data_IF_274793418593
#
_entry.id   IF_274793418593
#
_cell.length_a   1.000
_cell.length_b   1.000
_cell.length_c   1.000
_cell.angle_alpha   90.00
_cell.angle_beta   90.00
_cell.angle_gamma   90.00
#
_symmetry.space_group_name_H-M   'P 1'
#
loop_
_entity.id
_entity.type
_entity.pdbx_description
1 polymer ?
#
# COMPACT_ATOMS: atom_id res chain seq x y z
N UNK A 1 -14.93 40.26 19.23
CA UNK A 1 -15.39 39.28 19.78
C UNK A 1 -14.46 37.94 19.67
N UNK A 2 -13.44 37.98 19.40
CA UNK A 2 -12.25 36.98 18.67
C UNK A 2 -11.32 36.18 19.38
N UNK A 3 -10.47 37.38 19.63
CA UNK A 3 -9.04 36.14 20.37
C UNK A 3 -9.25 36.21 21.87
N UNK A 4 -10.46 36.76 22.28
CA UNK A 4 -10.69 36.28 23.87
C UNK A 4 -11.90 34.71 23.65
N UNK A 5 -12.50 34.69 22.62
CA UNK A 5 -13.40 33.84 22.59
C UNK A 5 -12.68 32.51 22.46
N UNK A 6 -11.40 33.20 21.07
CA UNK A 6 -10.75 31.17 21.01
C UNK A 6 -9.56 30.54 22.06
N UNK A 7 -9.25 31.84 22.87
CA UNK A 7 -8.81 31.68 24.83
C UNK A 7 -9.52 31.09 25.48
N UNK A 8 -11.07 31.29 25.07
CA UNK A 8 -11.93 30.38 25.92
C UNK A 8 -12.44 29.59 25.62
N UNK A 9 -12.28 29.22 24.02
CA UNK A 9 -11.91 28.02 23.71
C UNK A 9 -10.65 26.94 23.40
N UNK A 10 -9.77 27.43 23.75
CA UNK A 10 -8.94 26.92 24.05
C UNK A 10 -8.36 26.15 25.67
N UNK A 11 -9.04 27.20 26.50
CA UNK A 11 -9.41 26.56 28.08
C UNK A 11 -10.41 25.91 28.58
N UNK A 12 -11.76 25.63 27.53
CA UNK A 12 -12.76 25.17 27.24
C UNK A 12 -12.09 23.49 26.86
N UNK A 13 -11.39 23.52 25.67
CA UNK A 13 -10.91 22.40 25.16
C UNK A 13 -9.79 21.18 26.44
N UNK A 14 -8.83 22.09 26.97
CA UNK A 14 -8.23 21.63 27.89
C UNK A 14 -9.22 20.94 29.28
N UNK A 15 -10.10 21.75 29.83
CA UNK A 15 -11.11 21.53 30.95
C UNK A 15 -11.74 19.77 29.91
N UNK A 16 -12.35 20.24 28.94
CA UNK A 16 -12.69 18.66 28.24
C UNK A 16 -11.68 17.63 28.26
N UNK A 17 -10.76 17.67 27.89
CA UNK A 17 -9.43 16.71 27.75
C UNK A 17 -9.47 16.01 29.47
N UNK A 18 -9.28 17.21 30.65
CA UNK A 18 -9.16 16.52 31.54
C UNK A 18 -10.54 15.81 32.22
N UNK A 19 -11.33 15.74 31.85
CA UNK A 19 -13.13 15.32 32.14
C UNK A 19 -13.28 13.91 31.29
N UNK A 20 -12.01 13.48 30.32
CA UNK A 20 -12.14 12.67 29.59
C UNK A 20 -13.68 12.35 28.89
N UNK A 21 -13.55 13.86 28.24
CA UNK A 21 -14.64 13.96 26.94
C UNK A 21 -13.57 14.23 26.00
N UNK A 22 -13.15 13.64 25.29
CA UNK A 22 -12.16 13.84 24.24
C UNK A 22 -12.64 14.51 23.27
N UNK A 23 -13.70 14.09 22.49
CA UNK A 23 -14.69 14.09 21.22
C UNK A 23 -14.73 15.36 21.28
N UNK A 24 -15.46 16.30 22.52
CA UNK A 24 -15.89 17.67 22.96
C UNK A 24 -14.27 18.40 23.06
N UNK A 25 -13.52 18.07 23.31
CA UNK A 25 -12.75 18.45 23.68
C UNK A 25 -11.76 18.93 22.01
N UNK A 26 -11.98 17.96 21.40
CA UNK A 26 -11.30 17.97 19.94
C UNK A 26 -12.34 19.18 19.16
N UNK A 27 -13.83 18.87 19.79
CA UNK A 27 -14.00 20.05 18.65
C UNK A 27 -14.27 21.36 18.77
N UNK A 28 -14.15 21.70 19.87
CA UNK A 28 -13.67 23.14 20.27
C UNK A 28 -12.31 24.20 20.46
N UNK A 29 -10.99 22.84 20.36
CA UNK A 29 -9.63 23.33 20.42
C UNK A 29 -9.82 23.08 18.61
N UNK A 30 -10.26 22.86 17.61
CA UNK A 30 -10.26 23.16 16.48
C UNK A 30 -11.18 24.25 16.07
N UNK A 31 -12.23 24.49 16.76
CA UNK A 31 -12.71 26.19 16.58
C UNK A 31 -11.46 27.11 17.45
N UNK A 32 -10.97 26.83 18.36
CA UNK A 32 -9.97 27.58 18.80
C UNK A 32 -8.73 27.84 17.90
N UNK A 33 -8.30 27.00 17.08
CA UNK A 33 -6.68 26.74 16.30
C UNK A 33 -7.24 27.70 14.93
N UNK A 34 -8.93 27.53 13.98
CA UNK A 34 -9.10 28.36 13.25
C UNK A 34 -9.44 29.92 13.51
N UNK A 35 -9.55 30.07 14.63
CA UNK A 35 -10.08 31.61 15.15
C UNK A 35 -8.95 32.18 15.36
N UNK A 36 -7.62 31.66 16.03
CA UNK A 36 -6.76 32.09 16.28
C UNK A 36 -5.95 32.01 14.91
N UNK A 37 -5.91 31.01 13.90
CA UNK A 37 -5.00 31.17 13.01
C UNK A 37 -5.75 32.77 12.24
N UNK A 38 -7.00 32.68 12.26
CA UNK A 38 -7.71 33.93 10.59
C UNK A 38 -7.15 35.50 11.81
N UNK A 39 -6.90 35.36 13.14
CA UNK A 39 -6.86 36.95 13.56
C UNK A 39 -5.48 37.18 14.29
N UNK A 40 -5.04 35.90 14.20
CA UNK A 40 -3.64 36.45 14.76
C UNK A 40 -2.49 35.92 14.00
N UNK A 41 -2.31 34.91 12.81
CA UNK A 41 -1.74 34.30 12.16
C UNK A 41 -0.63 33.28 12.40
N UNK A 42 -0.69 32.62 11.91
CA UNK A 42 -0.27 31.12 12.27
C UNK A 42 1.22 31.06 12.71
N UNK A 43 2.14 32.59 12.98
CA UNK A 43 3.52 32.56 13.14
C UNK A 43 3.43 32.78 15.11
N UNK A 44 1.75 33.27 15.31
CA UNK A 44 1.66 33.64 16.66
C UNK A 44 1.60 32.88 17.70
N UNK A 45 2.19 32.44 19.15
CA UNK A 45 2.47 32.08 20.12
C UNK A 45 1.27 31.41 20.41
N UNK A 46 0.31 32.26 20.35
CA UNK A 46 -1.43 32.01 20.63
C UNK A 46 -1.98 30.33 19.94
N UNK A 47 -1.50 30.89 18.26
CA UNK A 47 -1.86 29.77 17.21
C UNK A 47 -1.05 28.56 17.62
N UNK A 48 0.08 28.45 17.64
CA UNK A 48 1.59 27.59 18.41
C UNK A 48 0.69 26.97 19.44
N UNK A 49 0.54 27.32 20.87
CA UNK A 49 0.19 26.90 21.64
C UNK A 49 -1.66 25.91 21.60
N UNK A 50 -2.58 26.42 20.70
CA UNK A 50 -3.07 26.37 20.28
C UNK A 50 -3.41 24.95 19.55
N UNK A 51 -3.05 24.44 18.44
CA UNK A 51 -2.13 23.56 17.92
C UNK A 51 -1.50 22.81 18.39
N UNK A 52 -0.35 23.10 19.53
CA UNK A 52 0.06 21.56 20.49
C UNK A 52 -1.37 21.15 21.11
N UNK A 53 -1.83 21.83 21.78
CA UNK A 53 -2.87 21.51 23.11
C UNK A 53 -3.99 20.32 21.91
N UNK A 54 -4.04 20.84 20.62
CA UNK A 54 -4.97 20.20 19.82
C UNK A 54 -4.30 18.69 19.45
N UNK A 55 -2.90 18.54 18.92
CA UNK A 55 -2.75 17.46 19.24
C UNK A 55 -2.07 16.59 20.46
N UNK A 56 -2.38 16.89 21.36
CA UNK A 56 -2.02 16.21 22.79
C UNK A 56 -3.52 15.98 23.04
N UNK A 57 -4.80 16.23 22.52
CA UNK A 57 -6.14 15.89 22.91
C UNK A 57 -6.06 15.20 21.67
N UNK A 58 -6.05 14.82 20.65
CA UNK A 58 -5.81 13.85 19.45
C UNK A 58 -5.72 12.21 19.90
N UNK A 59 -4.12 13.03 20.60
CA UNK A 59 -2.84 11.59 21.16
C UNK A 59 -4.15 11.02 22.05
N UNK A 60 -4.53 11.83 22.99
CA UNK A 60 -5.37 11.23 24.19
C UNK A 60 -6.75 10.71 23.67
N UNK A 61 -7.41 11.18 22.78
CA UNK A 61 -8.67 10.58 22.41
C UNK A 61 -8.31 9.34 21.45
N UNK A 62 -7.21 9.27 20.42
CA UNK A 62 -6.20 7.93 20.25
C UNK A 62 -5.85 6.89 21.74
N UNK A 63 -5.20 7.27 22.47
CA UNK A 63 -5.16 6.68 23.42
C UNK A 63 -6.39 5.83 24.13
N UNK A 64 -7.46 7.07 24.41
CA UNK A 64 -8.78 6.27 24.84
C UNK A 64 -9.30 5.48 24.29
N UNK A 65 -9.57 5.29 22.75
CA UNK A 65 -10.04 4.16 21.76
C UNK A 65 -9.50 3.19 21.63
N UNK A 66 -8.22 3.32 22.03
CA UNK A 66 -6.85 1.56 21.91
C UNK A 66 -7.59 1.13 23.22
N UNK A 67 -7.16 2.10 24.40
CA UNK A 67 -7.86 1.30 26.07
C UNK A 67 -9.27 0.84 25.61
N UNK A 68 -10.13 1.52 25.55
CA UNK A 68 -11.16 0.90 25.47
C UNK A 68 -11.83 -0.09 24.50
N UNK A 69 -11.67 -0.35 23.50
CA UNK A 69 -11.69 -1.61 22.59
C UNK A 69 -10.57 -2.79 22.92
N UNK A 70 -9.63 -2.60 23.69
CA UNK A 70 -9.27 -3.36 24.50
C UNK A 70 -9.59 -4.04 25.31
N UNK A 71 -10.57 -3.50 26.40
CA UNK A 71 -11.41 -3.49 27.94
C UNK A 71 -12.92 -4.46 26.90
N UNK A 72 -13.57 -3.68 26.13
CA UNK A 72 -14.58 -4.82 24.96
C UNK A 72 -13.74 -5.85 24.90
N UNK A 73 -12.66 -6.52 24.30
CA UNK A 73 -12.09 -7.50 23.48
C UNK A 73 -11.62 -8.36 24.77
N UNK A 74 -11.74 -7.85 26.10
CA UNK A 74 -11.14 -9.04 27.01
C UNK A 74 -12.26 -9.24 27.75
N UNK A 75 -13.55 -8.45 27.48
CA UNK A 75 -15.44 -8.75 28.19
C UNK A 75 -15.41 -9.61 27.51
N UNK A 76 -15.81 -9.56 26.18
CA UNK A 76 -16.10 -10.73 24.73
C UNK A 76 -14.78 -11.51 25.43
N UNK A 77 -14.12 -11.59 25.58
CA UNK A 77 -12.96 -12.87 25.81
C UNK A 77 -13.63 -13.96 27.02
N UNK A 78 -13.57 -13.18 27.90
CA UNK A 78 -14.45 -13.91 29.34
C UNK A 78 -15.87 -14.07 29.11
N UNK A 79 -16.84 -13.52 28.51
CA UNK A 79 -17.88 -14.46 27.85
C UNK A 79 -17.95 -15.11 27.46
N UNK A 80 -17.11 -15.48 26.36
CA UNK A 80 -16.72 -16.66 25.56
C UNK A 80 -16.08 -17.71 26.53
N UNK A 81 -15.32 -17.67 27.55
CA UNK A 81 -15.11 -18.62 28.01
C UNK A 81 -15.93 -18.71 29.44
N UNK A 82 -16.94 -18.27 29.77
CA UNK A 82 -17.79 -18.58 30.73
C UNK A 82 -19.03 -19.71 30.03
N UNK A 83 -19.22 -19.13 28.57
CA UNK A 83 -19.95 -19.97 27.86
C UNK A 83 -19.54 -21.56 27.02
N UNK A 84 -18.70 -21.89 27.60
CA UNK A 84 -18.08 -23.08 27.09
C UNK A 84 -18.05 -24.22 28.01
N UNK A 85 -19.22 -24.14 28.66
CA UNK A 85 -19.36 -25.47 29.34
C UNK A 85 -20.36 -26.29 28.83
N UNK A 86 -20.68 -26.05 27.68
CA UNK A 86 -21.42 -27.44 27.15
C UNK A 86 -21.45 -27.14 25.37
N UNK A 87 -20.78 -27.82 24.88
CA UNK A 87 -20.73 -28.18 23.40
C UNK A 87 -19.14 -27.72 22.94
N UNK A 88 -19.01 -29.05 21.80
CA UNK A 88 -17.93 -28.96 21.14
C UNK A 88 -18.16 -27.94 20.14
N UNK A 89 -17.50 -26.32 20.58
CA UNK A 89 -17.50 -25.33 19.44
C UNK A 89 -16.09 -25.71 18.50
N UNK A 90 -16.35 -25.48 17.55
CA UNK A 90 -15.32 -25.38 16.20
C UNK A 90 -14.71 -24.07 16.25
N UNK A 91 -13.22 -24.53 16.40
CA UNK A 91 -12.40 -23.00 16.63
C UNK A 91 -12.57 -21.90 15.54
N UNK A 92 -13.13 -22.38 14.12
CA UNK A 92 -12.97 -22.15 12.78
C UNK A 92 -14.05 -21.02 12.83
N UNK A 93 -15.49 -21.59 13.60
CA UNK A 93 -16.88 -20.74 13.51
C UNK A 93 -16.67 -19.80 14.54
N UNK A 94 -15.84 -19.82 15.94
CA UNK A 94 -15.35 -19.21 16.93
C UNK A 94 -14.90 -17.78 16.18
N UNK A 95 -13.75 -18.12 15.22
CA UNK A 95 -12.57 -17.18 15.10
C UNK A 95 -13.34 -16.56 13.82
N UNK A 96 -14.69 -16.80 12.60
CA UNK A 96 -15.69 -16.51 11.74
C UNK A 96 -16.03 -15.41 12.60
N UNK A 97 -16.80 -16.11 13.59
CA UNK A 97 -17.56 -15.05 14.34
C UNK A 97 -17.16 -13.67 14.85
N UNK A 98 -15.66 -14.06 15.84
CA UNK A 98 -15.60 -12.87 15.89
C UNK A 98 -14.61 -12.44 15.26
N UNK A 99 -14.35 -12.30 14.20
CA UNK A 99 -13.99 -11.74 12.74
C UNK A 99 -15.18 -10.56 12.30
N UNK A 100 -16.00 -11.48 11.79
CA UNK A 100 -17.32 -10.71 11.70
C UNK A 100 -17.89 -9.68 12.85
N UNK A 101 -18.09 -10.15 13.66
CA UNK A 101 -17.51 -9.12 15.27
C UNK A 101 -16.48 -7.67 15.09
N UNK A 102 -15.57 -8.42 15.07
CA UNK A 102 -14.67 -7.37 14.79
C UNK A 102 -15.28 -6.57 13.54
N UNK A 103 -15.03 -6.87 12.40
CA UNK A 103 -15.52 -6.15 10.69
C UNK A 103 -16.85 -5.40 11.10
N UNK A 104 -18.03 -5.64 12.04
CA UNK A 104 -19.25 -4.46 12.29
C UNK A 104 -19.20 -3.89 13.50
N UNK A 105 -18.11 -4.08 14.34
CA UNK A 105 -17.25 -2.54 15.74
C UNK A 105 -16.66 -2.27 14.65
N UNK A 106 -15.39 -2.30 13.46
CA UNK A 106 -14.80 -1.54 12.69
C UNK A 106 -15.44 -0.71 12.11
N UNK A 107 -16.55 -1.17 11.85
CA UNK A 107 -17.58 0.46 11.07
C UNK A 107 -18.40 0.96 12.03
N UNK A 108 -18.52 0.85 13.70
CA UNK A 108 -18.61 2.23 14.63
C UNK A 108 -17.96 2.84 14.50
N UNK A 109 -16.36 2.41 14.47
CA UNK A 109 -15.19 3.40 14.45
C UNK A 109 -14.80 4.64 13.45
N UNK A 110 -15.33 4.36 12.49
CA UNK A 110 -15.06 5.88 11.57
C UNK A 110 -14.40 5.58 10.93
N UNK A 111 -13.54 5.00 10.15
CA UNK A 111 -12.45 4.80 9.61
C UNK A 111 -13.63 3.66 8.30
N UNK A 112 -13.91 4.21 6.90
CA UNK A 112 -14.48 4.18 5.97
C UNK A 112 -13.23 3.80 5.11
N UNK A 113 -12.66 2.44 4.81
CA UNK A 113 -11.25 1.96 3.92
C UNK A 113 -12.17 2.53 2.34
N UNK A 114 -11.42 3.32 1.05
CA UNK A 114 -11.51 3.74 0.22
C UNK A 114 -11.90 2.86 -0.83
N UNK A 115 -11.27 1.60 -0.32
CA UNK A 115 -11.96 0.71 -1.41
C UNK A 115 -13.19 -0.11 -1.57
N UNK A 116 -13.48 0.00 0.24
CA UNK A 116 -15.14 -0.66 0.49
C UNK A 116 -15.82 0.56 0.16
N UNK A 117 -15.32 2.11 0.35
CA UNK A 117 -16.33 2.51 -0.32
C UNK A 117 -16.51 2.66 -1.69
N UNK A 118 -15.90 3.13 -2.59
CA UNK A 118 -15.85 3.15 -3.87
C UNK A 118 -17.01 1.68 -4.43
N UNK A 119 -16.10 0.51 -3.92
CA UNK A 119 -17.81 -0.75 -4.14
C UNK A 119 -19.10 -0.44 -3.61
N UNK A 120 -18.82 0.11 -2.28
CA UNK A 120 -20.24 0.09 -2.05
C UNK A 120 -20.96 1.40 -2.85
N UNK A 121 -20.17 1.91 -3.26
CA UNK A 121 -20.60 3.13 -4.24
C UNK A 121 -21.27 2.56 -5.75
N UNK A 122 -20.16 1.94 -5.97
CA UNK A 122 -21.01 0.99 -7.28
C UNK A 122 -22.31 0.30 -7.66
N UNK A 123 -21.85 -0.27 -6.71
CA UNK A 123 -22.93 -1.22 -6.08
C UNK A 123 -24.38 -0.63 -6.11
N UNK A 124 -24.64 0.49 -4.97
CA UNK A 124 -25.92 1.09 -4.63
C UNK A 124 -26.08 2.56 -6.04
N UNK A 125 -25.06 2.77 -6.27
CA UNK A 125 -25.44 3.92 -7.36
C UNK A 125 -25.34 3.77 -8.92
N UNK A 126 -24.39 3.27 -9.28
CA UNK A 126 -23.69 3.07 -10.48
C UNK A 126 -24.34 1.68 -11.22
N UNK A 127 -24.28 0.48 -10.11
CA UNK A 127 -24.77 -0.70 -11.08
C UNK A 127 -26.23 -0.60 -11.39
N UNK A 128 -27.35 -0.16 -10.59
CA UNK A 128 -28.50 -0.28 -11.12
C UNK A 128 -28.76 0.96 -12.31
N UNK A 129 -27.78 1.53 -12.44
CA UNK A 129 -28.31 2.71 -13.43
C UNK A 129 -27.27 1.91 -15.29
N UNK A 130 -26.37 0.53 -15.00
CA UNK A 130 -26.02 -0.28 -15.86
C UNK A 130 -27.03 -1.04 -16.15
N UNK A 131 -27.74 -1.76 -15.19
CA UNK A 131 -29.18 -2.62 -15.50
C UNK A 131 -29.99 -1.99 -15.98
N UNK A 132 -30.08 -0.70 -15.54
CA UNK A 132 -30.87 0.12 -16.35
C UNK A 132 -31.53 0.50 -17.92
N UNK A 133 -29.75 1.21 -18.16
CA UNK A 133 -29.64 2.10 -19.22
C UNK A 133 -28.78 1.49 -20.26
N UNK A 134 -28.28 0.53 -19.92
CA UNK A 134 -27.19 -0.38 -20.28
C UNK A 134 -26.98 -1.64 -20.64
N UNK A 135 -28.26 -2.29 -20.22
CA UNK A 135 -28.61 -4.16 -19.77
C UNK A 135 -27.81 -4.76 -21.22
N UNK A 136 -28.07 -3.87 -22.35
CA UNK A 136 -27.62 -5.01 -24.08
C UNK A 136 -26.02 -4.54 -23.88
N UNK A 137 -25.60 -3.81 -23.09
CA UNK A 137 -23.92 -3.76 -22.83
C UNK A 137 -22.88 -4.43 -22.33
N UNK A 138 -23.85 -4.57 -20.97
CA UNK A 138 -23.66 -5.15 -19.72
C UNK A 138 -23.06 -6.18 -19.38
N UNK A 139 -22.97 -7.28 -20.67
CA UNK A 139 -22.54 -8.30 -20.48
C UNK A 139 -20.75 -8.57 -21.22
N UNK A 140 -20.91 -7.30 -21.87
CA UNK A 140 -19.06 -6.65 -22.10
C UNK A 140 -18.78 -5.59 -21.43
N UNK A 141 -19.24 -5.81 -20.28
CA UNK A 141 -18.52 -4.93 -19.12
C UNK A 141 -17.80 -5.55 -18.02
N UNK A 142 -16.33 -4.26 -17.72
CA UNK A 142 -16.48 -5.20 -16.38
C UNK A 142 -16.47 -4.13 -15.33
N UNK A 143 -15.93 -3.90 -14.08
CA UNK A 143 -15.84 -2.55 -13.09
C UNK A 143 -15.26 -2.59 -11.82
N UNK A 144 -14.61 -1.68 -11.48
CA UNK A 144 -12.74 -2.14 -10.34
C UNK A 144 -12.23 -0.72 -9.83
N UNK A 145 -11.97 -0.87 -9.27
CA UNK A 145 -10.93 0.34 -9.15
C UNK A 145 -9.42 -0.53 -8.14
N UNK A 146 -8.43 -0.38 -9.61
CA UNK A 146 -7.55 -0.60 -9.57
C UNK A 146 -6.33 0.88 -9.74
N UNK A 147 -5.17 0.91 -9.66
CA UNK A 147 -4.23 1.18 -9.97
C UNK A 147 -3.48 2.29 -8.59
N UNK A 148 -3.23 3.68 -8.82
CA UNK A 148 -2.01 3.99 -7.81
C UNK A 148 -2.42 4.73 -6.63
N UNK A 149 -3.64 4.30 -6.52
CA UNK A 149 -4.08 4.95 -4.90
C UNK A 149 -3.72 4.30 -3.37
N UNK A 150 -3.72 5.02 -2.71
CA UNK A 150 -3.26 3.55 -1.72
C UNK A 150 -4.58 3.09 -1.07
N UNK A 151 -5.36 3.31 -1.63
CA UNK A 151 -6.59 2.36 -1.36
C UNK A 151 -6.83 1.10 -2.36
N UNK A 152 -6.18 1.34 -3.18
CA UNK A 152 -6.31 0.23 -4.34
C UNK A 152 -4.95 -0.70 -3.10
N UNK A 153 -3.89 -0.58 -2.51
CA UNK A 153 -3.38 -1.22 -1.57
C UNK A 153 -3.95 -1.80 -0.30
N UNK A 154 -4.86 -1.15 0.11
CA UNK A 154 -5.65 -1.49 1.22
C UNK A 154 -4.42 -0.19 2.19
N UNK A 155 -3.60 0.01 1.87
CA UNK A 155 -2.71 1.59 2.70
C UNK A 155 -3.36 2.10 3.30
N UNK A 156 -4.33 2.75 2.53
CA UNK A 156 -4.97 4.14 2.66
C UNK A 156 -5.31 4.17 4.37
N UNK A 157 -5.25 5.76 5.26
CA UNK A 157 -5.68 5.83 6.47
C UNK A 157 -5.98 7.29 6.00
N UNK A 158 -5.84 8.38 7.81
CA UNK A 158 -6.90 9.48 7.94
C UNK A 158 -5.44 10.21 6.56
N UNK A 159 -4.58 10.71 6.67
CA UNK A 159 -3.83 11.27 6.36
C UNK A 159 -3.93 11.12 4.19
N UNK A 160 -4.09 9.68 3.90
CA UNK A 160 -4.17 9.75 2.32
C UNK A 160 -5.32 10.09 2.26
N UNK A 161 -6.70 10.76 2.99
CA UNK A 161 -8.29 11.50 2.20
C UNK A 161 -7.98 12.80 1.57
N UNK A 162 -6.70 13.73 2.10
CA UNK A 162 -6.08 14.98 1.90
C UNK A 162 -6.26 15.13 -0.10
N UNK A 163 -6.55 14.19 -0.47
CA UNK A 163 -6.33 14.09 -2.20
C UNK A 163 -6.69 12.96 -2.93
N UNK A 164 -7.31 12.60 -3.69
CA UNK A 164 -7.62 11.36 -4.93
C UNK A 164 -8.47 10.14 -4.20
N UNK A 165 -9.49 10.68 -2.68
CA UNK A 165 -9.80 10.14 -2.22
C UNK A 165 -11.43 10.74 -2.58
N UNK A 166 -12.50 9.56 -2.22
CA UNK A 166 -13.76 9.96 -2.74
C UNK A 166 -14.42 8.71 -3.17
N UNK A 167 -15.74 8.52 -3.09
CA UNK A 167 -16.66 7.67 -3.81
C UNK A 167 -16.48 7.92 -5.64
N UNK A 168 -15.51 6.78 -6.19
CA UNK A 168 -15.35 6.34 -7.46
C UNK A 168 -15.29 5.08 -7.67
N UNK A 169 -14.80 4.85 -9.46
CA UNK A 169 -14.66 3.30 -9.57
C UNK A 169 -14.18 3.74 -11.48
N UNK A 170 -13.85 2.48 -11.91
CA UNK A 170 -13.64 2.47 -13.40
C UNK A 170 -14.33 1.30 -13.68
N UNK A 171 -14.47 1.86 -15.06
CA UNK A 171 -15.59 0.75 -15.88
C UNK A 171 -14.92 0.37 -17.19
N UNK A 172 -14.41 -0.68 -17.21
CA UNK A 172 -13.66 -1.03 -18.37
C UNK A 172 -14.52 -1.80 -19.66
N UNK A 173 -14.40 -1.57 -20.38
CA UNK A 173 -15.22 -2.42 -22.22
C UNK A 173 -13.89 -2.19 -23.15
N UNK A 174 -14.63 -3.30 -23.87
CA UNK A 174 -13.74 -3.57 -25.34
C UNK A 174 -13.12 -2.34 -26.01
N UNK A 175 -12.51 -2.81 -26.56
CA UNK A 175 -11.91 -1.52 -27.48
C UNK A 175 -13.17 -0.86 -29.14
N UNK A 176 -13.37 -1.96 -29.00
CA UNK A 176 -14.35 -1.48 -30.53
C UNK A 176 -15.93 -1.07 -30.12
N UNK A 177 -15.85 -1.34 -28.86
CA UNK A 177 -17.28 -1.04 -28.40
C UNK A 177 -16.94 0.79 -27.46
N UNK A 178 -15.98 0.73 -27.34
CA UNK A 178 -15.92 2.32 -27.44
C UNK A 178 -16.70 3.34 -28.42
N UNK A 179 -16.74 3.42 -29.61
CA UNK A 179 -17.47 4.37 -30.41
C UNK A 179 -18.85 3.89 -30.39
N UNK A 180 -19.26 2.50 -29.92
CA UNK A 180 -20.66 2.40 -29.89
C UNK A 180 -21.33 3.19 -29.12
N UNK A 181 -20.91 2.83 -27.45
CA UNK A 181 -21.59 3.37 -26.49
C UNK A 181 -20.74 3.91 -25.66
N UNK A 182 -19.50 4.28 -25.14
CA UNK A 182 -18.62 4.97 -24.33
C UNK A 182 -18.97 6.12 -24.18
N UNK A 183 -18.80 6.99 -24.96
CA UNK A 183 -18.74 8.15 -24.84
C UNK A 183 -20.55 8.82 -24.40
N UNK A 184 -21.57 7.92 -24.68
CA UNK A 184 -22.98 8.04 -24.29
C UNK A 184 -22.92 7.45 -22.40
N UNK A 185 -21.74 6.33 -21.88
CA UNK A 185 -21.46 5.97 -20.83
C UNK A 185 -21.01 6.80 -20.33
N UNK A 186 -19.97 7.16 -20.13
CA UNK A 186 -19.25 9.02 -19.36
C UNK A 186 -19.80 9.78 -19.41
N UNK A 187 -20.95 9.97 -20.66
CA UNK A 187 -21.82 11.77 -20.22
C UNK A 187 -22.94 10.86 -18.56
N UNK A 188 -23.38 9.67 -19.03
CA UNK A 188 -24.15 9.24 -18.09
C UNK A 188 -23.39 9.01 -16.57
N UNK A 189 -22.49 8.13 -16.50
CA UNK A 189 -21.35 8.30 -14.90
C UNK A 189 -21.28 10.11 -14.82
N UNK A 190 -21.18 11.07 -15.66
CA UNK A 190 -20.92 12.18 -14.73
C UNK A 190 -21.97 13.06 -14.45
N UNK A 191 -23.79 12.05 -14.31
CA UNK A 191 -24.70 12.77 -14.07
C UNK A 191 -24.96 12.14 -13.02
N UNK A 192 -23.53 11.33 -12.00
CA UNK A 192 -24.00 9.93 -10.75
C UNK A 192 -24.28 11.32 -9.39
N UNK A 193 -24.87 10.90 -8.38
CA UNK A 193 -24.21 11.68 -7.58
C UNK A 193 -22.32 11.48 -6.76
N UNK A 194 -22.37 13.30 -6.67
CA UNK A 194 -20.77 13.49 -6.63
C UNK A 194 -20.70 13.22 -5.10
N UNK A 195 -21.48 12.82 -4.02
CA UNK A 195 -21.40 12.66 -2.67
C UNK A 195 -22.68 11.31 -2.30
N UNK A 196 -21.59 10.12 -1.54
CA UNK A 196 -21.94 8.91 -1.06
C UNK A 196 -22.01 8.86 0.52
N UNK A 197 -22.14 8.02 1.32
CA UNK A 197 -22.12 7.77 2.57
C UNK A 197 -21.41 9.21 3.25
N UNK A 198 -21.69 10.35 3.23
CA UNK A 198 -21.23 11.82 3.86
C UNK A 198 -20.04 11.79 3.22
N UNK A 199 -19.48 11.35 2.33
CA UNK A 199 -18.17 11.43 1.56
C UNK A 199 -18.54 12.49 0.43
N UNK A 200 -17.42 13.32 0.04
CA UNK A 200 -17.51 14.65 -0.80
C UNK A 200 -17.12 14.11 -2.14
N UNK A 201 -16.92 14.36 -3.21
CA UNK A 201 -16.50 14.17 -4.44
C UNK A 201 -15.17 13.66 -4.69
N UNK A 202 -14.34 12.90 -5.15
CA UNK A 202 -12.71 12.84 -5.20
C UNK A 202 -12.80 13.76 -5.63
N UNK A 203 -11.62 14.73 -4.53
CA UNK A 203 -10.93 15.98 -5.51
C UNK A 203 -9.53 15.49 -6.13
N UNK A 204 -9.70 14.82 -7.89
CA UNK A 204 -8.60 14.50 -7.92
C UNK A 204 -7.40 15.92 -8.03
N UNK A 205 -5.93 14.89 -7.59
CA UNK A 205 -4.84 15.98 -7.79
C UNK A 205 -4.33 16.50 -9.43
N UNK A 206 -3.40 17.42 -9.70
CA UNK A 206 -3.43 17.75 -11.05
C UNK A 206 -2.63 16.50 -11.69
N UNK A 207 -2.25 15.54 -11.26
CA UNK A 207 -1.52 14.07 -11.09
C UNK A 207 -2.31 13.01 -11.50
N UNK A 208 -3.52 13.47 -10.88
CA UNK A 208 -5.02 12.13 -10.67
C UNK A 208 -5.53 12.11 -11.70
N UNK A 209 -5.48 13.00 -13.07
CA UNK A 209 -6.04 12.56 -14.19
C UNK A 209 -5.77 11.53 -14.85
N UNK A 210 -7.25 10.42 -15.46
CA UNK A 210 -6.96 9.47 -15.91
C UNK A 210 -7.46 8.43 -14.88
N UNK A 211 -7.71 8.31 -13.62
CA UNK A 211 -7.42 7.21 -12.72
C UNK A 211 -8.31 6.77 -12.82
N UNK A 212 -10.14 7.49 -13.13
CA UNK A 212 -11.29 7.20 -12.55
C UNK A 212 -11.78 7.55 -13.87
N UNK A 213 -13.60 6.24 -14.38
CA UNK A 213 -13.57 6.94 -15.40
C UNK A 213 -14.09 5.42 -16.03
N UNK A 214 -14.39 5.67 -17.42
CA UNK A 214 -14.57 4.52 -18.75
C UNK A 214 -13.28 4.63 -19.58
N UNK A 215 -12.61 3.38 -19.15
CA UNK A 215 -11.48 2.82 -20.13
C UNK A 215 -11.62 1.36 -21.42
N UNK A 216 -11.07 1.88 -22.35
CA UNK A 216 -11.02 0.37 -23.09
C UNK A 216 -9.84 -0.57 -22.40
N UNK A 217 -10.12 -1.93 -21.96
CA UNK A 217 -9.33 -3.10 -21.48
C UNK A 217 -7.85 -2.90 -22.08
N UNK A 218 -8.00 -2.53 -23.33
CA UNK A 218 -6.27 -2.68 -23.69
C UNK A 218 -5.75 -1.38 -23.56
N UNK A 219 -6.45 -0.21 -23.42
CA UNK A 219 -5.38 0.96 -23.30
C UNK A 219 -5.09 1.26 -21.67
N UNK A 220 -6.37 0.57 -20.97
CA UNK A 220 -5.82 0.33 -19.50
C UNK A 220 -4.53 -0.44 -19.26
N UNK A 221 -4.66 -1.84 -19.49
CA UNK A 221 -2.88 -2.50 -19.88
C UNK A 221 -2.13 -1.76 -20.55
N UNK A 222 -2.42 -0.87 -21.71
CA UNK A 222 -1.40 -0.44 -22.16
C UNK A 222 -0.65 0.63 -21.54
N UNK A 223 -1.49 1.36 -20.47
CA UNK A 223 -1.02 2.50 -19.77
C UNK A 223 0.81 2.13 -19.06
N UNK A 224 0.16 0.96 -18.22
CA UNK A 224 1.23 0.52 -17.29
C UNK A 224 2.06 -0.64 -17.97
N UNK A 225 1.77 -1.08 -19.06
CA UNK A 225 2.37 -2.23 -19.32
C UNK A 225 2.97 -2.18 -20.84
N UNK A 226 2.63 -1.32 -20.95
CA UNK A 226 2.91 -0.56 -22.95
C UNK A 226 2.62 -2.15 -23.55
N UNK A 227 2.01 -2.85 -23.16
CA UNK A 227 0.80 -3.98 -23.85
C UNK A 227 -0.84 -3.96 -24.05
N UNK A 228 -1.28 -3.99 -25.11
CA UNK A 228 -3.13 -4.48 -24.82
C UNK A 228 -3.21 -5.36 -23.87
N UNK A 229 -2.59 -6.15 -23.21
CA UNK A 229 -2.50 -7.37 -22.82
C UNK A 229 -1.79 -7.95 -21.90
N UNK A 230 -1.57 -9.43 -21.93
CA UNK A 230 -0.12 -9.85 -20.99
C UNK A 230 0.91 -9.56 -22.25
N UNK A 231 2.25 -9.19 -21.82
CA UNK A 231 3.10 -9.23 -23.01
C UNK A 231 3.18 -10.66 -23.16
N UNK A 232 4.07 -10.97 -24.47
CA UNK A 232 4.12 -11.71 -25.31
C UNK A 232 5.98 -11.91 -25.01
N UNK A 233 6.38 -11.19 -24.61
CA UNK A 233 7.88 -11.71 -24.74
C UNK A 233 8.86 -11.33 -24.02
N UNK A 234 9.76 -12.07 -23.33
CA UNK A 234 10.72 -12.28 -22.08
C UNK A 234 11.43 -10.67 -22.58
N UNK A 235 11.42 -10.16 -23.04
CA UNK A 235 12.17 -8.47 -23.78
C UNK A 235 11.60 -7.66 -22.86
N UNK A 236 9.95 -7.85 -23.31
CA UNK A 236 8.77 -7.28 -23.07
C UNK A 236 8.79 -7.10 -21.25
N UNK A 237 8.88 -8.31 -21.02
CA UNK A 237 8.86 -8.54 -19.33
C UNK A 237 9.53 -7.53 -18.95
N UNK A 238 10.95 -7.81 -19.32
CA UNK A 238 11.87 -6.81 -18.34
C UNK A 238 11.56 -5.56 -18.82
N UNK A 239 11.19 -4.60 -19.56
CA UNK A 239 11.13 -3.62 -19.64
C UNK A 239 10.34 -2.78 -18.61
N UNK A 240 9.19 -3.80 -18.66
CA UNK A 240 8.08 -3.32 -17.63
C UNK A 240 8.91 -2.46 -16.36
N UNK A 241 8.43 -1.31 -15.94
CA UNK A 241 8.61 -1.23 -13.94
C UNK A 241 8.32 -2.22 -13.24
N UNK A 242 8.64 -2.71 -11.72
CA UNK A 242 7.92 -3.50 -11.00
C UNK A 242 6.87 -3.29 -10.44
N UNK A 243 6.71 -1.17 -10.15
CA UNK A 243 5.52 -1.01 -9.46
C UNK A 243 4.56 -0.58 -10.72
N UNK A 244 4.73 -0.80 -12.30
CA UNK A 244 3.55 -0.77 -13.03
C UNK A 244 2.77 -2.19 -12.89
N UNK A 245 3.47 -3.39 -12.80
CA UNK A 245 2.84 -4.38 -12.90
C UNK A 245 2.23 -4.52 -11.33
N UNK A 246 2.77 -3.95 -10.62
CA UNK A 246 2.39 -4.16 -8.65
C UNK A 246 0.83 -3.48 -9.25
N UNK A 247 0.85 -1.78 -9.95
CA UNK A 247 -0.22 -0.97 -10.22
C UNK A 247 -1.10 -1.66 -10.80
N UNK A 248 -1.00 -2.52 -11.90
CA UNK A 248 -2.47 -3.44 -12.58
C UNK A 248 -2.79 -4.59 -12.14
N UNK A 249 -2.36 -4.91 -10.94
CA UNK A 249 -2.32 -6.17 -10.41
C UNK A 249 -3.23 -6.10 -8.95
N UNK A 250 -2.63 -4.51 -8.43
CA UNK A 250 -3.71 -4.41 -6.83
C UNK A 250 -4.99 -4.00 -6.92
N UNK A 251 -6.16 -3.38 -6.01
CA UNK A 251 -7.45 -3.26 -5.58
C UNK A 251 -8.24 -4.41 -6.65
N UNK A 252 -9.09 -3.96 -6.99
CA UNK A 252 -10.15 -5.16 -6.91
C UNK A 252 -10.96 -4.91 -7.77
N UNK A 253 -11.31 -6.05 -8.34
CA UNK A 253 -12.35 -6.05 -9.57
C UNK A 253 -13.92 -5.94 -8.45
N UNK A 254 -14.66 -5.41 -9.31
CA UNK A 254 -16.20 -5.38 -8.89
C UNK A 254 -17.29 -6.37 -9.39
N UNK A 255 -16.90 -6.33 -10.46
CA UNK A 255 -17.85 -7.20 -11.22
C UNK A 255 -16.94 -7.32 -13.10
N UNK A 256 -16.97 -8.41 -13.65
CA UNK A 256 -16.50 -8.63 -14.61
C UNK A 256 -17.45 -9.62 -15.58
N UNK A 257 -18.16 -9.37 -16.36
CA UNK A 257 -18.97 -10.14 -16.79
C UNK A 257 -19.02 -10.33 -18.85
N UNK A 258 -17.87 -9.90 -18.90
CA UNK A 258 -16.97 -9.54 -20.09
C UNK A 258 -15.67 -11.35 -19.88
N UNK A 259 -14.95 -11.39 -18.84
CA UNK A 259 -14.22 -12.20 -18.05
C UNK A 259 -13.09 -11.75 -18.99
N UNK A 260 -12.45 -10.84 -19.67
CA UNK A 260 -10.92 -10.53 -20.47
C UNK A 260 -10.16 -9.85 -19.60
N UNK A 261 -11.14 -8.88 -19.01
CA UNK A 261 -10.64 -7.76 -18.03
C UNK A 261 -9.59 -8.69 -16.73
N UNK A 262 -10.56 -9.60 -16.41
CA UNK A 262 -10.00 -10.65 -14.93
C UNK A 262 -8.93 -11.46 -15.33
N UNK A 263 -9.30 -11.72 -16.76
CA UNK A 263 -8.13 -13.63 -17.35
C UNK A 263 -7.27 -12.30 -17.64
N UNK A 264 -6.65 -11.41 -18.30
CA UNK A 264 -5.29 -10.54 -18.18
C UNK A 264 -4.84 -10.53 -16.95
N UNK A 265 -5.59 -10.15 -15.93
CA UNK A 265 -5.07 -9.37 -14.89
C UNK A 265 -4.72 -10.68 -13.92
N UNK A 266 -5.30 -12.21 -14.04
CA UNK A 266 -4.64 -13.15 -13.16
C UNK A 266 -3.68 -13.93 -13.76
N UNK A 267 -3.54 -13.72 -15.51
CA UNK A 267 -2.35 -14.02 -16.19
C UNK A 267 -1.03 -13.34 -15.59
N UNK A 268 -1.07 -11.94 -15.15
CA UNK A 268 -0.33 -10.87 -14.74
C UNK A 268 0.41 -11.41 -13.34
N UNK A 269 -1.20 -11.77 -12.50
CA UNK A 269 -0.62 -12.06 -11.05
C UNK A 269 0.28 -13.51 -10.88
N UNK A 270 0.30 -13.84 -11.73
CA UNK A 270 1.44 -14.95 -11.77
C UNK A 270 2.74 -14.94 -11.43
N UNK A 271 3.11 -13.41 -11.69
CA UNK A 271 4.36 -13.00 -11.35
C UNK A 271 4.85 -13.04 -12.77
N UNK A 272 6.49 -12.74 -12.90
CA UNK A 272 7.09 -12.97 -14.21
C UNK A 272 7.40 -14.10 -14.32
N UNK A 273 7.68 -14.73 -15.78
CA UNK A 273 8.03 -15.47 -16.56
C UNK A 273 9.17 -15.79 -16.03
N UNK A 274 9.52 -17.18 -15.59
CA UNK A 274 10.76 -17.61 -14.47
C UNK A 274 12.23 -17.14 -15.14
N UNK A 275 12.64 -17.27 -16.28
CA UNK A 275 13.38 -16.60 -16.47
C UNK A 275 14.16 -15.13 -16.61
N UNK A 276 12.91 -14.23 -16.31
CA UNK A 276 13.09 -12.55 -16.28
C UNK A 276 13.04 -12.42 -14.33
N UNK A 277 12.54 -13.69 -13.98
CA UNK A 277 12.26 -13.38 -12.14
C UNK A 277 13.81 -13.54 -12.19
N UNK A 278 14.55 -14.79 -12.39
CA UNK A 278 15.53 -15.05 -12.11
C UNK A 278 16.81 -13.88 -12.82
N UNK A 279 16.28 -13.38 -13.67
CA UNK A 279 17.33 -12.00 -13.94
C UNK A 279 17.69 -11.25 -13.35
N UNK A 280 16.53 -10.80 -12.74
CA UNK A 280 16.17 -9.62 -11.81
C UNK A 280 16.62 -10.18 -10.53
N UNK A 281 16.46 -11.48 -10.07
CA UNK A 281 16.88 -11.60 -8.50
C UNK A 281 18.71 -11.49 -8.54
N UNK A 282 19.16 -12.18 -10.17
CA UNK A 282 20.96 -12.31 -10.43
C UNK A 282 21.30 -10.81 -10.01
N UNK A 283 20.55 -9.74 -10.59
CA UNK A 283 20.93 -8.59 -11.13
C UNK A 283 20.90 -7.61 -8.88
N UNK A 284 19.72 -8.02 -8.42
CA UNK A 284 19.55 -7.25 -7.21
C UNK A 284 21.00 -7.76 -6.38
N UNK A 285 21.24 -9.61 -6.28
CA UNK A 285 22.36 -10.06 -5.80
C UNK A 285 23.49 -8.82 -5.91
N UNK A 286 23.97 -9.14 -7.27
CA UNK A 286 25.45 -8.08 -7.32
C UNK A 286 24.57 -6.48 -6.92
N UNK A 287 23.69 -5.82 -6.65
CA UNK A 287 24.01 -4.79 -6.48
C UNK A 287 23.74 -4.72 -5.16
N UNK A 288 23.35 -5.90 -3.96
CA UNK A 288 23.09 -5.36 -2.90
C UNK A 288 24.56 -5.88 -2.47
N UNK A 289 25.67 -7.29 -3.14
CA UNK A 289 26.46 -7.25 -2.52
C UNK A 289 27.55 -5.92 -2.81
N UNK A 290 27.31 -5.10 -3.76
CA UNK A 290 27.64 -4.04 -3.81
C UNK A 290 27.88 -3.00 -2.93
N UNK A 291 26.28 -2.91 -3.06
CA UNK A 291 26.10 -1.46 -2.18
C UNK A 291 26.05 -1.99 -0.64
N UNK A 292 25.85 -3.05 -0.11
CA UNK A 292 25.72 -2.71 0.86
C UNK A 292 27.18 -3.75 1.94
N UNK A 293 27.39 -5.25 0.98
CA UNK A 293 28.62 -5.62 1.52
C UNK A 293 30.12 -5.07 1.57
N UNK A 294 30.03 -4.66 0.11
CA UNK A 294 31.10 -3.88 -0.19
C UNK A 294 31.24 -1.97 -0.19
N UNK A 295 30.68 -1.46 -0.50
CA UNK A 295 30.95 -0.28 -0.72
C UNK A 295 30.34 1.01 0.62
N UNK A 296 29.43 0.23 1.22
CA UNK A 296 28.58 0.69 2.31
C UNK A 296 30.04 0.87 3.62
N UNK A 297 30.67 -0.33 3.79
CA UNK A 297 31.43 -0.20 5.33
C UNK A 297 32.82 0.48 4.55
N UNK A 298 33.35 0.52 3.41
CA UNK A 298 34.14 0.90 2.98
C UNK A 298 33.71 2.84 2.58
N UNK A 299 32.71 3.62 2.61
CA UNK A 299 32.32 4.78 2.74
C UNK A 299 32.47 5.28 4.01
N UNK A 300 31.56 4.49 4.81
CA UNK A 300 31.52 4.61 6.28
C UNK A 300 33.41 4.78 6.91
N UNK A 301 33.98 3.88 6.78
CA UNK A 301 35.19 3.93 7.35
C UNK A 301 36.24 5.18 6.93
N UNK A 302 35.95 5.47 5.89
CA UNK A 302 36.47 7.02 5.09
C UNK A 302 35.72 8.04 5.68
N UNK A 303 34.67 7.91 6.63
CA UNK A 303 34.08 9.01 7.18
C UNK A 303 33.33 9.76 5.54
N UNK A 304 32.82 9.19 4.03
CA UNK A 304 32.48 9.48 3.25
C UNK A 304 30.89 9.09 3.50
N UNK A 305 30.39 10.01 5.05
CA UNK A 305 28.72 9.56 4.95
C UNK A 305 27.73 10.37 3.82
N UNK A 306 27.84 11.10 2.63
CA UNK A 306 27.24 11.17 2.07
C UNK A 306 27.14 9.74 1.56
N UNK A 307 28.28 9.14 0.63
CA UNK A 307 28.36 7.84 -0.63
C UNK A 307 27.75 6.84 0.42
N UNK A 308 28.26 7.01 2.14
CA UNK A 308 27.53 5.73 2.76
C UNK A 308 25.93 5.99 2.73
N UNK A 309 25.41 6.74 3.08
CA UNK A 309 23.85 6.68 3.21
C UNK A 309 23.03 6.67 1.62
N UNK A 310 23.92 7.23 0.44
CA UNK A 310 23.53 6.28 -1.18
C UNK A 310 23.65 4.86 -1.06
N UNK A 311 24.75 4.74 -0.80
CA UNK A 311 25.50 3.04 -0.36
C UNK A 311 24.09 2.34 0.25
N UNK A 312 23.84 2.65 1.46
CA UNK A 312 22.96 1.66 2.05
C UNK A 312 21.73 2.07 1.57
N UNK A 313 20.64 3.32 1.17
CA UNK A 313 19.29 3.15 0.24
C UNK A 313 19.53 2.41 -0.99
N UNK A 314 20.46 2.61 -1.38
CA UNK A 314 20.56 1.77 -2.56
C UNK A 314 20.50 0.11 -2.18
N UNK A 315 21.35 -0.52 -1.29
CA UNK A 315 21.14 -1.78 -0.28
C UNK A 315 19.55 -1.89 0.43
N UNK A 316 19.11 -1.16 0.65
CA UNK A 316 17.80 -1.33 1.27
C UNK A 316 16.67 -1.37 0.35
N UNK A 317 16.89 -0.72 -0.60
CA UNK A 317 15.55 -0.16 -1.94
C UNK A 317 16.20 -2.00 -2.73
N UNK A 318 16.97 -2.64 -2.45
CA UNK A 318 17.39 -3.54 -3.98
C UNK A 318 17.13 -5.03 -2.98
N UNK A 319 17.31 -4.82 -2.07
CA UNK A 319 17.17 -6.24 -1.09
C UNK A 319 15.67 -6.22 -0.77
N UNK A 320 14.64 -4.96 -0.96
CA UNK A 320 13.50 -4.98 -0.57
C UNK A 320 13.08 -5.35 -1.86
N UNK A 321 12.94 -5.44 -2.89
CA UNK A 321 13.25 -5.99 -3.98
C UNK A 321 12.83 -7.38 -4.06
N UNK A 322 14.14 -8.06 -3.92
CA UNK A 322 14.89 -9.06 -4.24
C UNK A 322 13.72 -9.78 -3.24
N UNK A 323 12.79 -9.78 -2.05
CA UNK A 323 12.11 -9.94 -1.43
C UNK A 323 10.83 -10.45 -1.99
N UNK A 324 10.31 -8.90 -2.59
CA UNK A 324 8.90 -9.87 -3.55
C UNK A 324 9.69 -10.32 -4.92
N UNK A 325 10.50 -10.28 -5.34
CA UNK A 325 10.91 -11.33 -6.14
C UNK A 325 10.75 -12.69 -5.83
N UNK A 326 11.59 -12.95 -4.22
CA UNK A 326 11.28 -14.17 -4.00
C UNK A 326 10.33 -14.88 -3.59
N UNK A 327 9.08 -13.93 -3.21
CA UNK A 327 7.68 -14.33 -3.23
C UNK A 327 6.75 -14.36 -4.58
N UNK A 328 7.45 -14.85 -5.52
CA UNK A 328 6.90 -14.17 -6.97
C UNK A 328 5.83 -13.17 -6.77
N UNK A 329 6.01 -11.82 -5.98
CA UNK A 329 5.39 -10.35 -6.22
C UNK A 329 5.86 -9.31 -6.87
N UNK A 330 5.16 -8.30 -7.07
CA UNK A 330 5.77 -7.12 -7.51
C UNK A 330 5.43 -6.03 -6.74
N UNK A 331 7.35 -5.55 -6.85
CA UNK A 331 6.97 -4.47 -5.50
C UNK A 331 6.56 -3.32 -6.11
N UNK A 332 5.67 -3.06 -5.35
CA UNK A 332 4.64 -1.85 -5.47
C UNK A 332 5.59 -0.05 -5.43
N UNK A 333 5.37 0.91 -5.62
CA UNK A 333 5.72 1.95 -5.06
C UNK A 333 6.57 2.25 -4.00
N UNK A 334 7.75 3.08 -4.29
CA UNK A 334 8.93 3.31 -3.22
C UNK A 334 8.25 3.78 -1.85
N UNK A 335 7.12 4.49 -1.73
CA UNK A 335 6.57 4.94 -0.74
C UNK A 335 5.52 3.54 0.44
N UNK A 336 5.57 3.03 -0.45
CA UNK A 336 4.64 1.30 0.13
C UNK A 336 5.73 0.15 -0.23
N UNK A 337 6.63 0.00 -0.64
CA UNK A 337 7.29 -0.93 -0.74
C UNK A 337 8.35 -1.74 0.46
N UNK A 338 7.88 -0.88 1.54
CA UNK A 338 8.25 -1.55 2.61
C UNK A 338 7.23 -1.80 3.78
N UNK A 339 6.38 -1.22 3.42
CA UNK A 339 4.65 -1.47 4.51
C UNK A 339 4.28 -3.15 3.95
N UNK A 340 4.25 -3.42 2.39
CA UNK A 340 3.81 -4.34 1.39
C UNK A 340 4.55 -5.33 2.25
N UNK A 341 6.03 -5.44 2.31
CA UNK A 341 6.71 -6.57 3.28
C UNK A 341 5.93 -7.55 4.34
N UNK A 342 5.31 -6.62 4.65
CA UNK A 342 4.65 -7.54 5.74
C UNK A 342 3.35 -8.56 5.40
N UNK A 343 3.35 -8.34 4.04
CA UNK A 343 2.30 -9.08 3.32
C UNK A 343 3.10 -10.82 2.73
N UNK A 344 4.15 -10.62 2.66
CA UNK A 344 5.05 -11.55 2.07
C UNK A 344 5.12 -12.75 3.33
N UNK A 345 5.27 -13.75 2.77
CA UNK A 345 5.31 -14.88 3.46
C UNK A 345 7.19 -15.19 3.97
N UNK A 346 7.76 -15.38 2.47
CA UNK A 346 9.34 -15.91 2.58
C UNK A 346 10.13 -13.89 3.06
N UNK A 347 10.85 -14.00 4.05
CA UNK A 347 11.78 -13.10 4.50
C UNK A 347 10.95 -11.41 4.48
N UNK A 348 10.00 -11.58 4.71
CA UNK A 348 9.38 -10.01 4.38
C UNK A 348 9.00 -9.62 6.16
N UNK A 349 8.23 -9.85 7.02
CA UNK A 349 8.79 -9.32 8.83
C UNK A 349 10.34 -9.29 8.52
N UNK A 350 11.31 -9.96 8.37
CA UNK A 350 12.66 -9.89 8.50
C UNK A 350 13.23 -8.95 7.57
N UNK A 351 12.96 -8.85 6.93
CA UNK A 351 13.18 -7.54 5.62
C UNK A 351 12.78 -6.40 6.37
N UNK A 352 11.30 -6.30 6.82
CA UNK A 352 11.05 -5.20 7.16
C UNK A 352 11.67 -4.79 8.21
N UNK A 353 11.27 -5.64 9.53
CA UNK A 353 12.39 -5.24 10.65
C UNK A 353 13.73 -4.52 10.63
N UNK A 354 14.45 -5.48 9.97
CA UNK A 354 15.78 -5.29 9.28
C UNK A 354 16.10 -3.20 8.43
N UNK A 355 15.23 -3.26 7.62
CA UNK A 355 15.11 -2.04 6.93
C UNK A 355 14.66 -1.16 7.81
N UNK A 356 13.34 -1.19 9.10
CA UNK A 356 13.46 0.05 9.79
C UNK A 356 14.24 0.00 10.59
N UNK A 357 15.18 -1.00 10.91
CA UNK A 357 16.36 -0.81 12.61
C UNK A 357 17.26 0.16 11.27
N UNK A 358 17.81 -0.42 9.93
CA UNK A 358 18.28 0.48 9.29
C UNK A 358 18.38 1.48 9.39
N UNK A 359 17.11 2.44 8.89
CA UNK A 359 16.86 3.73 8.84
C UNK A 359 16.89 4.43 9.80
N UNK A 360 16.66 4.14 11.06
CA UNK A 360 17.56 4.74 11.99
C UNK A 360 18.34 5.11 12.66
N UNK A 361 19.89 4.01 12.17
CA UNK A 361 20.57 4.12 12.94
C UNK A 361 21.80 5.39 12.58
N UNK A 362 22.57 5.43 13.27
CA UNK A 362 23.52 6.67 13.19
C UNK A 362 25.09 6.09 12.32
N UNK A 363 25.32 6.58 11.27
CA UNK A 363 26.40 6.56 10.46
C UNK A 363 27.89 6.76 11.06
N UNK A 364 27.77 6.99 11.98
CA UNK A 364 28.89 7.71 12.52
C UNK A 364 28.93 7.02 14.45
N UNK A 365 27.78 6.44 15.03
CA UNK A 365 28.21 5.59 15.95
C UNK A 365 27.77 4.01 15.87
N UNK A 366 26.69 3.96 15.17
CA UNK A 366 25.94 2.51 15.25
C UNK A 366 26.51 2.22 13.89
N UNK A 367 27.72 2.11 13.26
CA UNK A 367 28.22 1.35 11.89
C UNK A 367 28.35 0.11 12.14
N UNK A 368 28.66 -0.81 12.99
CA UNK A 368 28.94 -1.72 13.42
C UNK A 368 27.66 -2.57 13.52
N UNK A 369 26.92 -1.83 13.93
CA UNK A 369 25.40 -2.65 13.70
C UNK A 369 24.87 -2.45 12.55
N UNK A 370 24.93 -1.82 11.70
CA UNK A 370 24.54 -1.73 10.35
C UNK A 370 25.31 -2.54 9.62
N UNK A 371 26.71 -2.71 9.79
CA UNK A 371 27.19 -3.71 9.21
C UNK A 371 26.78 -5.05 9.39
N UNK A 372 26.90 -5.91 10.76
CA UNK A 372 25.74 -6.82 11.49
C UNK A 372 24.58 -7.10 10.62
N UNK A 373 23.55 -6.23 10.63
CA UNK A 373 22.51 -6.13 10.09
C UNK A 373 22.62 -6.55 8.97
N UNK A 374 23.34 -6.03 7.74
CA UNK A 374 23.61 -6.38 6.44
C UNK A 374 23.77 -7.53 6.31
N UNK A 375 25.25 -8.03 6.87
CA UNK A 375 25.74 -9.44 6.38
C UNK A 375 24.49 -10.54 7.30
N UNK A 376 23.78 -10.14 7.79
CA UNK A 376 22.57 -10.96 8.86
C UNK A 376 21.95 -11.20 7.52
N UNK A 377 21.03 -9.88 7.22
CA UNK A 377 20.52 -10.34 5.68
C UNK A 377 20.83 -11.06 4.90
N UNK A 378 21.88 -10.88 4.22
CA UNK A 378 22.57 -11.34 3.20
C UNK A 378 22.37 -12.74 3.26
N UNK A 379 22.87 -13.39 4.34
CA UNK A 379 23.17 -14.80 4.85
C UNK A 379 21.46 -15.46 5.15
N UNK A 380 21.02 -14.88 5.28
CA UNK A 380 19.36 -15.44 5.21
C UNK A 380 18.65 -15.17 3.97
N UNK A 381 19.17 -14.23 2.93
CA UNK A 381 19.01 -14.59 1.96
C UNK A 381 19.52 -15.90 0.71
N UNK A 382 21.16 -16.02 1.10
CA UNK A 382 21.40 -17.00 0.34
C UNK A 382 20.97 -18.49 0.84
N UNK A 383 20.25 -18.81 2.49
CA UNK A 383 19.43 -19.72 2.61
C UNK A 383 17.92 -19.53 2.16
N UNK A 384 17.59 -18.50 1.67
CA UNK A 384 16.22 -18.79 0.89
C UNK A 384 16.85 -19.27 -0.65
N UNK A 385 17.68 -18.52 -1.04
CA UNK A 385 17.97 -19.32 -2.29
C UNK A 385 18.45 -20.67 -2.59
N UNK A 386 18.89 -21.10 -1.51
CA UNK A 386 19.03 -22.67 -1.39
C UNK A 386 17.57 -23.56 -1.41
N UNK A 387 16.97 -23.05 -0.38
CA UNK A 387 15.42 -23.11 -0.25
C UNK A 387 15.05 -23.12 -1.42
N UNK A 388 15.12 -22.47 -2.54
CA UNK A 388 14.10 -22.12 -3.42
C UNK A 388 14.87 -22.99 -4.80
N UNK A 389 16.22 -23.31 -4.43
CA UNK A 389 16.85 -24.47 -5.28
C UNK A 389 17.97 -23.58 -6.72
N UNK A 390 17.81 -22.15 -6.22
CA UNK A 390 18.33 -21.24 -6.94
C UNK A 390 19.87 -21.05 -6.95
N UNK A 391 20.47 -21.76 -6.02
CA UNK A 391 22.08 -21.65 -5.95
C UNK A 391 22.17 -22.96 -4.56
N UNK A 392 23.43 -23.92 -5.17
CA UNK A 392 24.15 -24.46 -3.95
C UNK A 392 25.68 -24.02 -3.37
N UNK A 393 25.92 -22.80 -3.91
CA UNK A 393 26.70 -22.16 -2.90
C UNK A 393 26.20 -21.55 -1.38
N UNK A 394 27.31 -21.55 -0.47
CA UNK A 394 27.00 -21.33 0.76
C UNK A 394 28.23 -20.13 1.14
N UNK A 395 28.43 -19.45 -0.29
CA UNK A 395 29.53 -18.42 0.02
C UNK A 395 28.20 -16.87 0.33
N UNK A 396 28.76 -16.20 1.63
CA UNK A 396 27.77 -15.18 1.92
C UNK A 396 27.53 -13.72 1.36
N UNK A 397 29.22 -13.49 0.71
CA UNK A 397 28.87 -12.77 -0.42
C UNK A 397 28.34 -12.62 -1.29
N UNK A 398 27.22 -12.08 -1.61
CA UNK A 398 26.33 -12.21 -2.98
C UNK A 398 26.69 -12.03 -4.10
N UNK A 399 27.58 -11.40 -4.56
CA UNK A 399 28.58 -10.98 -5.59
C UNK A 399 28.39 -12.52 -6.12
N UNK A 400 28.79 -13.54 -5.66
CA UNK A 400 29.11 -14.69 -5.79
C UNK A 400 27.58 -15.80 -6.22
N UNK A 401 26.84 -14.86 -5.42
CA UNK A 401 25.63 -15.73 -6.04
C UNK A 401 24.94 -15.59 -7.09
N UNK A 402 24.70 -14.20 -7.97
CA UNK A 402 24.67 -14.09 -9.04
C UNK A 402 24.95 -14.44 -10.58
N UNK A 403 26.18 -15.06 -10.36
CA UNK A 403 26.04 -16.20 -11.55
C UNK A 403 25.74 -17.44 -10.98
N UNK A 404 25.45 -17.55 -9.80
CA UNK A 404 25.17 -19.36 -10.13
C UNK A 404 23.32 -18.85 -9.86
N UNK A 405 22.87 -18.18 -9.80
CA UNK A 405 21.39 -18.02 -10.06
C UNK A 405 21.39 -17.62 -11.41
N UNK A 406 22.28 -17.20 -12.50
CA UNK A 406 21.86 -17.22 -14.05
C UNK A 406 22.22 -18.80 -14.40
N UNK A 407 22.55 -19.36 -13.96
CA UNK A 407 23.02 -20.73 -14.66
C UNK A 407 21.77 -21.47 -14.59
N UNK A 408 20.72 -21.30 -13.63
CA UNK A 408 19.26 -21.66 -14.32
C UNK A 408 18.46 -21.03 -15.04
N UNK A 409 18.85 -20.05 -15.29
CA UNK A 409 17.75 -19.53 -16.84
C UNK A 409 18.03 -20.05 -18.08
N UNK A 410 16.90 -20.64 -18.55
CA UNK A 410 16.65 -21.76 -20.39
C UNK A 410 16.87 -20.98 -21.18
N UNK A 411 16.83 -19.45 -21.21
CA UNK A 411 16.77 -18.89 -22.43
C UNK A 411 18.60 -18.26 -22.51
N UNK A 412 19.49 -18.85 -23.52
CA UNK A 412 20.33 -18.66 -23.38
C UNK A 412 21.31 -17.19 -23.71
N UNK A 413 20.04 -16.38 -23.89
CA UNK A 413 20.82 -14.92 -24.18
C UNK A 413 20.26 -13.95 -23.15
N UNK A 414 19.66 -14.43 -21.99
CA UNK A 414 19.34 -13.91 -20.65
C UNK A 414 20.43 -14.90 -19.72
N UNK A 415 20.46 -15.70 -19.97
CA UNK A 415 21.75 -16.35 -19.25
C UNK A 415 22.96 -15.99 -19.72
N UNK A 416 23.43 -15.78 -20.36
CA UNK A 416 24.76 -15.08 -21.16
C UNK A 416 24.78 -13.72 -20.74
N UNK A 417 24.11 -12.53 -20.46
CA UNK A 417 23.36 -11.68 -20.51
C UNK A 417 24.33 -10.73 -19.08
N UNK A 418 24.54 -9.52 -19.66
CA UNK A 418 25.55 -8.70 -18.27
C UNK A 418 24.73 -9.12 -16.72
N UNK A 419 25.34 -9.77 -15.94
CA UNK A 419 24.75 -10.11 -14.41
C UNK A 419 24.38 -8.89 -14.07
N UNK A 420 24.76 -7.83 -13.60
CA UNK A 420 24.60 -6.37 -13.29
C UNK A 420 22.68 -6.17 -13.87
N UNK A 421 22.28 -5.99 -15.15
CA UNK A 421 21.56 -5.56 -16.03
C UNK A 421 20.46 -6.62 -15.99
N UNK A 422 19.01 -5.74 -15.92
CA UNK A 422 17.99 -6.51 -15.41
C UNK A 422 17.32 -7.24 -17.06
#
# INVERSE_FOLDING_TARGET
GTVLYAAALNSLGILYCEKGQYEKAKAVMTESVEITKKHLGESSDAYKTSVKNLEMIQEKLQEHKIKSNHEILQETLKEMTTASCAQEYNLETAMASARKVLENKVVETGFVKGLDLCRAYFNEVCYPLLEREFANFLPRMAAGLIGEGSECYGFDDEISRDHDFGPSFQIYIPKEDMPVYGERLKHRLATLPKTFQGFGARVESQYGDGRVGVFTIEDFYRKFTAAEGVPDTLSHWRQIPENALSTVTNGEVFFDNYGEFTRIREELKKGYPEDVRLKKIAARLMKMAQSGQYNFPRCNKRKEYVASRLALSEFMSVSMSLVYLLNHAYRPYYKWVHRGLLDLPILGQNAYDKMQRLSVLSLEKDSREMEWIIEEFCVACVEELKAQGLTSSSEAFLLAQGPEVLKRIQEPALRNSNPWVE
#
